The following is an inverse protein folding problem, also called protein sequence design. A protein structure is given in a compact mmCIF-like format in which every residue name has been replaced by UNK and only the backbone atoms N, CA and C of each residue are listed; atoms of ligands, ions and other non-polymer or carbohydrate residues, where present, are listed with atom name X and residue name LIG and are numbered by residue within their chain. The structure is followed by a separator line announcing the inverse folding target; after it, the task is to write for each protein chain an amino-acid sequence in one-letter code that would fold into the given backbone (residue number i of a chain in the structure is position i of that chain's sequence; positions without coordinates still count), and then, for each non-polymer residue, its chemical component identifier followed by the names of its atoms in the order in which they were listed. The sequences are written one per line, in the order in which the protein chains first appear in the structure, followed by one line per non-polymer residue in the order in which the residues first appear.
data_IF_779124582285
#
_entry.id   IF_779124582285
#
_cell.length_a   1.000
_cell.length_b   1.000
_cell.length_c   1.000
_cell.angle_alpha   90.00
_cell.angle_beta   90.00
_cell.angle_gamma   90.00
#
_symmetry.space_group_name_H-M   'P 1'
#
loop_
_entity.id
_entity.type
_entity.pdbx_description
1 polymer ?
#
# COMPACT_ATOMS: atom_id res chain seq x y z
N UNK A 1 -25.70 -1.03 1.73
CA UNK A 1 -24.90 -1.42 2.77
C UNK A 1 -23.65 -1.50 1.85
N UNK A 2 -22.36 -0.55 2.30
CA UNK A 2 -21.49 -0.46 1.69
C UNK A 2 -20.69 -1.35 1.48
N UNK A 3 -19.61 -2.03 0.01
CA UNK A 3 -18.89 -2.84 0.00
C UNK A 3 -17.73 -3.08 0.74
N UNK A 4 -17.67 -4.26 1.73
CA UNK A 4 -15.96 -4.55 2.21
C UNK A 4 -14.77 -3.85 1.63
N UNK A 5 -14.19 -3.24 2.02
CA UNK A 5 -13.24 -2.09 1.58
C UNK A 5 -12.20 -3.64 1.12
N UNK A 6 -12.11 -4.85 2.03
CA UNK A 6 -11.16 -6.06 1.52
C UNK A 6 -11.28 -6.44 0.61
N UNK A 7 -12.61 -6.95 0.27
CA UNK A 7 -13.39 -7.64 -0.65
C UNK A 7 -13.13 -6.50 -2.16
N UNK A 8 -13.15 -5.44 -1.82
CA UNK A 8 -13.04 -4.41 -3.16
C UNK A 8 -11.82 -4.55 -3.25
N UNK A 9 -10.88 -4.65 -2.31
CA UNK A 9 -9.35 -4.48 -2.68
C UNK A 9 -8.95 -5.63 -3.34
N UNK A 10 -8.97 -7.13 -3.08
CA UNK A 10 -9.40 -8.50 -3.79
C UNK A 10 -9.75 -8.84 -4.90
N UNK A 11 -10.92 -8.12 -5.48
CA UNK A 11 -11.54 -7.90 -6.66
C UNK A 11 -10.62 -7.22 -7.55
N UNK A 12 -10.16 -6.07 -7.38
CA UNK A 12 -9.48 -4.89 -8.36
C UNK A 12 -8.13 -5.89 -8.30
N UNK A 13 -7.34 -6.35 -7.42
CA UNK A 13 -6.33 -6.92 -7.78
C UNK A 13 -6.43 -8.04 -9.13
N UNK A 14 -7.42 -9.17 -8.63
CA UNK A 14 -7.77 -10.10 -9.64
C UNK A 14 -8.27 -9.25 -11.20
N UNK A 15 -9.01 -8.58 -11.04
CA UNK A 15 -9.02 -7.70 -12.34
C UNK A 15 -7.55 -7.09 -13.02
N UNK A 16 -6.87 -6.47 -12.39
CA UNK A 16 -5.60 -6.09 -12.44
C UNK A 16 -4.85 -7.09 -12.91
N UNK A 17 -4.71 -8.37 -12.40
CA UNK A 17 -4.37 -9.86 -12.91
C UNK A 17 -4.91 -10.19 -14.42
N UNK A 18 -5.56 -10.39 -14.32
CA UNK A 18 -6.44 -10.29 -15.35
C UNK A 18 -6.45 -9.32 -16.56
N UNK A 19 -6.37 -8.42 -17.08
CA UNK A 19 -6.38 -7.36 -17.77
C UNK A 19 -4.45 -7.30 -18.47
N UNK A 20 -3.50 -7.40 -17.09
CA UNK A 20 -2.26 -8.13 -17.30
C UNK A 20 -1.59 -8.71 -18.03
N UNK A 21 -2.52 -9.81 -18.17
CA UNK A 21 -2.49 -11.05 -18.92
C UNK A 21 -1.29 -11.85 -18.44
N UNK A 22 -1.02 -12.11 -17.18
CA UNK A 22 0.65 -12.24 -17.13
C UNK A 22 0.98 -13.85 -17.01
N UNK A 23 0.08 -14.25 -16.98
CA UNK A 23 0.16 -16.17 -16.56
C UNK A 23 0.88 -16.09 -15.21
N UNK A 24 0.86 -15.43 -14.03
CA UNK A 24 1.63 -15.59 -13.12
C UNK A 24 1.43 -14.39 -11.91
N UNK A 25 1.59 -14.53 -11.10
CA UNK A 25 1.44 -13.55 -9.80
C UNK A 25 1.95 -12.08 -9.95
N UNK A 26 1.18 -11.27 -9.65
CA UNK A 26 1.80 -9.77 -10.07
C UNK A 26 3.24 -9.65 -8.87
N UNK A 27 4.37 -8.80 -9.48
CA UNK A 27 5.57 -9.07 -8.80
C UNK A 27 5.34 -8.31 -7.38
N UNK A 28 4.26 -7.28 -7.91
CA UNK A 28 4.27 -5.97 -6.61
C UNK A 28 2.91 -5.67 -6.81
N UNK A 29 2.50 -5.29 -5.73
CA UNK A 29 1.19 -4.37 -5.75
C UNK A 29 1.04 -3.45 -5.00
N UNK A 30 0.75 -2.26 -5.07
CA UNK A 30 0.71 -1.04 -4.19
C UNK A 30 -0.25 -0.31 -3.81
N UNK A 31 -0.94 0.41 -2.37
CA UNK A 31 -1.74 0.79 -2.38
C UNK A 31 -1.37 2.26 -2.39
N UNK A 32 -2.23 2.63 -3.40
CA UNK A 32 -1.15 3.75 -4.13
C UNK A 32 -1.38 5.34 -3.44
N UNK A 33 -2.55 5.52 -2.57
CA UNK A 33 -2.47 6.56 -1.97
C UNK A 33 -3.63 6.12 -0.43
N UNK A 34 -2.64 7.13 0.23
CA UNK A 34 -2.93 6.96 1.72
C UNK A 34 -4.51 7.09 2.58
N UNK A 35 -5.42 7.03 1.85
CA UNK A 35 -6.99 7.51 2.19
C UNK A 35 -7.71 7.45 1.32
N UNK A 36 -8.93 7.42 1.41
CA UNK A 36 -10.21 8.33 0.91
C UNK A 36 -10.26 8.92 0.14
N UNK A 37 -9.99 9.11 -1.50
CA UNK A 37 -9.91 10.10 -2.20
C UNK A 37 -11.42 11.43 -1.77
N UNK A 38 -10.40 12.28 -2.08
CA UNK A 38 -11.26 14.11 -1.17
C UNK A 38 -12.01 13.74 0.30
N UNK A 39 -11.45 13.13 0.85
CA UNK A 39 -11.76 12.99 2.56
C UNK A 39 -10.42 14.15 3.20
N UNK A 40 -11.09 14.42 3.96
CA UNK A 40 -10.13 15.10 5.27
C UNK A 40 -10.09 14.79 6.32
N UNK A 41 -11.29 13.61 6.98
CA UNK A 41 -11.44 12.64 7.79
C UNK A 41 -10.42 12.13 8.21
N UNK A 42 -9.31 12.21 9.27
CA UNK A 42 -8.64 11.29 9.61
C UNK A 42 -8.77 9.90 9.93
N UNK A 43 -9.49 10.42 10.57
CA UNK A 43 -10.00 8.68 11.55
C UNK A 43 -10.77 8.05 10.16
N UNK A 44 -11.51 8.40 9.47
CA UNK A 44 -12.04 7.48 8.31
C UNK A 44 -10.76 6.93 7.63
N UNK A 45 -10.08 8.05 7.37
CA UNK A 45 -8.92 7.97 6.49
C UNK A 45 -7.80 6.90 6.96
N UNK A 46 -7.83 6.89 8.24
CA UNK A 46 -6.86 6.02 9.01
C UNK A 46 -7.86 4.38 8.83
N UNK A 47 -8.95 4.38 9.26
CA UNK A 47 -10.05 2.91 9.44
C UNK A 47 -9.65 2.62 7.87
N UNK A 48 -9.72 3.04 6.98
CA UNK A 48 -9.89 2.60 5.47
C UNK A 48 -8.66 2.36 5.08
N UNK A 49 -7.22 3.02 5.21
CA UNK A 49 -5.76 1.86 5.19
C UNK A 49 -6.14 1.44 5.89
N UNK A 50 -6.38 0.37 6.70
CA UNK A 50 -5.61 -0.20 7.46
C UNK A 50 -7.19 -1.28 6.64
N UNK A 51 -8.01 -1.15 6.63
CA UNK A 51 -8.89 -2.14 5.79
C UNK A 51 -8.51 -2.62 4.43
N UNK A 52 -8.09 -1.40 3.76
CA UNK A 52 -7.61 -1.69 2.23
C UNK A 52 -6.25 -2.64 2.12
N UNK A 53 -4.92 -2.24 3.44
CA UNK A 53 -4.17 -3.16 3.49
C UNK A 53 -4.37 -4.57 4.22
N UNK A 54 -5.30 -4.55 4.76
CA UNK A 54 -5.70 -6.09 4.70
C UNK A 54 -6.35 -6.81 3.78
N UNK A 55 -7.03 -6.11 3.16
CA UNK A 55 -7.08 -6.59 1.65
C UNK A 55 -6.11 -7.04 0.22
N UNK A 56 -4.80 -5.87 0.88
CA UNK A 56 -3.45 -6.33 0.37
C UNK A 56 -2.96 -7.55 0.67
N UNK A 57 -3.03 -8.03 1.88
CA UNK A 57 -2.37 -9.02 2.62
C UNK A 57 -3.14 -10.35 2.29
N UNK A 58 -4.53 -10.37 1.96
CA UNK A 58 -5.49 -11.40 1.60
C UNK A 58 -4.95 -11.56 0.15
N UNK A 59 -5.02 -10.61 -0.94
CA UNK A 59 -4.27 -10.81 -2.11
C UNK A 59 -2.91 -11.35 -1.90
N UNK A 60 -2.03 -11.12 -1.35
CA UNK A 60 -0.80 -11.75 -1.51
C UNK A 60 -0.90 -13.72 -0.67
N UNK A 61 -1.57 -13.48 0.33
CA UNK A 61 -1.62 -14.76 0.81
C UNK A 61 -2.17 -15.92 -0.12
N UNK A 62 -3.71 -15.54 -0.93
CA UNK A 62 -4.26 -15.70 -1.97
C UNK A 62 -2.84 -16.02 -3.43
N UNK A 63 -2.04 -16.09 -3.26
CA UNK A 63 -0.98 -15.84 -4.54
C UNK A 63 -1.49 -14.64 -5.58
N UNK A 64 -2.43 -13.93 -5.59
CA UNK A 64 -2.56 -12.94 -6.27
C UNK A 64 -1.48 -11.92 -7.09
N UNK A 65 -0.74 -11.83 -5.86
CA UNK A 65 0.82 -10.72 -6.38
C UNK A 65 1.66 -11.48 -4.99
N UNK A 66 3.12 -10.98 -5.12
CA UNK A 66 3.96 -11.94 -4.46
C UNK A 66 4.87 -10.94 -3.46
N UNK A 67 4.62 -9.45 -3.23
CA UNK A 67 4.77 -8.68 -2.90
C UNK A 67 3.56 -7.36 -2.55
N UNK A 68 3.80 -6.53 -1.14
CA UNK A 68 2.95 -5.83 -1.24
C UNK A 68 3.51 -4.47 -0.79
N UNK A 69 2.98 -3.13 -0.90
CA UNK A 69 3.53 -1.90 -0.65
C UNK A 69 2.66 -0.84 -0.68
N UNK A 70 3.47 0.61 -0.67
CA UNK A 70 2.27 1.80 -0.31
C UNK A 70 3.63 2.44 -1.33
N UNK A 71 2.14 3.50 -1.88
CA UNK A 71 2.97 4.77 -3.03
C UNK A 71 2.32 6.00 -2.12
N UNK A 72 2.63 7.01 -1.73
CA UNK A 72 2.73 8.39 -1.28
C UNK A 72 2.26 8.17 0.20
N UNK A 73 2.75 7.38 0.84
CA UNK A 73 2.90 7.27 1.92
C UNK A 73 3.89 7.77 3.14
N UNK A 74 3.57 8.76 4.17
CA UNK A 74 4.29 9.45 4.77
C UNK A 74 4.20 8.85 5.94
N UNK A 75 5.63 9.60 6.39
CA UNK A 75 6.03 8.86 7.74
C UNK A 75 4.63 8.41 8.89
N UNK A 76 4.18 9.53 9.27
CA UNK A 76 2.37 8.92 10.12
C UNK A 76 1.79 7.81 9.04
N UNK A 77 1.81 7.65 7.97
CA UNK A 77 0.76 6.87 7.76
C UNK A 77 1.69 5.53 7.94
N UNK A 78 2.93 5.19 7.45
CA UNK A 78 3.55 4.07 8.01
C UNK A 78 3.71 3.75 9.46
N UNK A 79 3.40 4.61 10.58
CA UNK A 79 3.28 4.07 11.76
C UNK A 79 2.06 4.04 12.15
N UNK A 80 1.26 4.10 11.78
CA UNK A 80 -0.51 3.93 11.61
C UNK A 80 -0.12 2.68 11.15
N UNK A 81 0.30 1.94 9.85
CA UNK A 81 -0.01 0.27 10.16
C UNK A 81 0.89 -0.16 10.47
N UNK A 82 2.10 0.43 11.63
CA UNK A 82 2.80 -0.60 12.06
C UNK A 82 2.05 -0.18 13.81
N UNK A 83 1.23 0.36 14.18
CA UNK A 83 0.63 0.32 15.09
C UNK A 83 -0.60 -0.83 15.17
N UNK A 84 -0.78 -1.55 14.28
CA UNK A 84 -1.57 -2.43 14.13
C UNK A 84 -1.18 -3.75 13.75
N UNK A 85 -2.11 -4.89 14.25
CA UNK A 85 -2.05 -6.18 14.23
C UNK A 85 -1.90 -6.42 12.82
N UNK A 86 -1.34 -6.49 11.89
CA UNK A 86 -1.03 -6.90 10.23
C UNK A 86 -0.07 -8.00 10.02
N UNK A 87 -0.28 -9.07 9.34
CA UNK A 87 0.49 -10.21 9.05
C UNK A 87 2.11 -9.39 8.23
N UNK A 88 1.82 -8.67 7.36
CA UNK A 88 2.90 -8.00 6.81
C UNK A 88 3.24 -6.79 6.59
N UNK A 89 4.44 -6.27 6.88
CA UNK A 89 4.85 -5.24 6.49
C UNK A 89 5.03 -4.67 5.10
N UNK A 90 4.52 -3.02 4.80
CA UNK A 90 5.19 -2.81 3.09
C UNK A 90 6.43 -2.99 2.87
N UNK A 91 6.64 -3.96 2.06
CA UNK A 91 8.27 -3.98 1.25
C UNK A 91 8.73 -2.81 0.55
N UNK A 92 7.33 -1.70 0.26
CA UNK A 92 8.17 -0.58 -1.12
C UNK A 92 7.27 0.52 -0.89
N UNK A 93 7.72 1.77 -0.56
CA UNK A 93 7.09 3.15 -0.74
C UNK A 93 7.47 3.49 -1.58
N UNK A 94 6.73 3.87 -2.52
CA UNK A 94 6.81 4.52 -3.73
C UNK A 94 6.57 6.35 -3.58
N UNK A 95 7.35 6.76 -3.73
CA UNK A 95 7.43 8.49 -3.26
C UNK A 95 7.84 9.54 -4.41
N UNK A 96 7.71 10.58 -4.03
CA UNK A 96 8.16 11.69 -5.32
C UNK A 96 9.45 11.80 -5.23
N UNK A 97 10.28 11.66 -5.91
CA UNK A 97 11.92 12.03 -5.57
C UNK A 97 12.57 12.34 -6.53
N UNK A 98 13.27 13.33 -6.25
CA UNK A 98 14.28 13.89 -7.29
C UNK A 98 15.24 14.85 -7.10
N UNK A 99 16.21 15.62 -7.57
CA UNK A 99 17.33 16.67 -6.58
C UNK A 99 16.55 17.29 -6.17
N UNK A 100 15.66 18.50 -6.52
CA UNK A 100 14.97 19.66 -6.06
C UNK A 100 14.11 19.24 -5.48
N UNK A 101 13.48 17.63 -4.99
CA UNK A 101 12.36 17.24 -4.12
C UNK A 101 13.12 15.50 -2.82
N UNK A 102 13.92 15.89 -2.35
CA UNK A 102 15.03 14.47 -2.29
C UNK A 102 13.83 13.12 -1.04
N UNK A 103 13.23 14.09 -0.19
CA UNK A 103 12.47 13.54 0.81
C UNK A 103 13.12 12.63 1.77
N UNK A 104 14.74 13.20 1.78
CA UNK A 104 15.67 12.84 2.27
C UNK A 104 15.04 12.05 4.07
N UNK A 105 14.51 12.47 4.81
CA UNK A 105 14.13 11.75 6.27
C UNK A 105 13.39 10.70 5.98
N UNK A 106 11.90 10.96 4.97
CA UNK A 106 11.40 9.66 4.61
C UNK A 106 11.75 8.47 3.51
N UNK A 107 12.91 8.66 3.36
CA UNK A 107 13.81 7.85 2.35
C UNK A 107 14.58 7.38 3.52
N UNK A 108 15.31 8.00 4.16
CA UNK A 108 16.03 7.16 5.94
C UNK A 108 14.92 6.64 6.62
N UNK A 109 13.84 7.40 6.63
CA UNK A 109 13.00 6.39 8.07
C UNK A 109 12.67 5.34 7.11
N UNK A 110 12.33 4.86 5.66
CA UNK A 110 12.26 4.07 5.26
C UNK A 110 12.99 2.54 5.34
N UNK A 111 14.15 3.17 5.31
CA UNK A 111 15.66 2.42 4.71
C UNK A 111 15.42 1.80 6.12
N UNK A 112 15.75 2.42 6.97
CA UNK A 112 15.65 2.09 8.40
C UNK A 112 14.31 1.00 9.01
N UNK A 113 13.43 1.05 8.49
CA UNK A 113 12.50 0.16 8.76
C UNK A 113 12.01 -1.15 7.86
N UNK A 114 13.41 -1.09 6.53
CA UNK A 114 13.63 -2.13 6.01
C UNK A 114 12.90 -2.11 4.65
N UNK A 115 12.26 -1.02 4.06
CA UNK A 115 10.98 -0.88 3.40
C UNK A 115 11.59 -0.13 2.08
N UNK A 116 11.99 -0.12 1.14
CA UNK A 116 12.77 0.14 -0.27
C UNK A 116 11.93 0.98 -0.64
N UNK A 117 12.62 1.94 -1.21
CA UNK A 117 12.34 3.25 -1.38
C UNK A 117 12.08 3.34 -3.13
N UNK A 118 11.11 3.53 -4.22
CA UNK A 118 11.52 3.20 -5.16
C UNK A 118 10.81 4.76 -5.13
N UNK A 119 11.32 5.73 -6.42
CA UNK A 119 11.28 6.99 -7.26
C UNK A 119 10.23 7.44 -8.49
N UNK A 120 9.37 8.11 -8.39
CA UNK A 120 8.35 8.48 -9.65
C UNK A 120 8.48 10.11 -9.35
#
# INVERSE_FOLDING_TARGET
AGEDATEGVLRNVRECGARLALGRPIDLVLLHWPGVFGSSDAALNERKRIEMWRGLERAKEEGLCRSIGVSSFTRRHLEQLYAHDLAHAPVVNQLQCHPLHSNAELVRYCRDKGVTVTAW
#
